data_IF_638506359062
#
_entry.id   IF_638506359062
#
_cell.length_a   1.000
_cell.length_b   1.000
_cell.length_c   1.000
_cell.angle_alpha   90.00
_cell.angle_beta   90.00
_cell.angle_gamma   90.00
#
_symmetry.space_group_name_H-M   'P 1'
#
loop_
_entity.id
_entity.type
_entity.pdbx_description
1 polymer ?
#
# COMPACT_ATOMS: atom_id res chain seq x y z
N UNK A 1 45.65 17.96 -25.03
CA UNK A 1 45.28 17.05 -25.15
C UNK A 1 45.10 16.45 -24.06
N UNK A 2 46.02 16.33 -22.62
CA UNK A 2 46.15 15.75 -21.66
C UNK A 2 44.48 15.99 -21.10
N UNK A 3 44.33 17.22 -20.96
CA UNK A 3 42.90 17.48 -19.94
C UNK A 3 42.08 16.86 -20.45
N UNK A 4 41.67 16.44 -22.04
CA UNK A 4 40.73 16.12 -22.41
C UNK A 4 40.41 14.28 -22.36
N UNK A 5 41.54 13.95 -22.14
CA UNK A 5 41.33 12.24 -22.04
C UNK A 5 41.08 12.09 -20.80
N UNK A 6 41.54 12.53 -19.65
CA UNK A 6 41.14 12.62 -18.07
C UNK A 6 39.83 12.62 -18.21
N UNK A 7 39.11 13.68 -18.19
CA UNK A 7 37.14 13.75 -18.53
C UNK A 7 37.07 12.75 -18.97
N UNK A 8 37.20 12.13 -20.18
CA UNK A 8 36.67 11.15 -21.12
C UNK A 8 36.67 10.01 -19.94
N UNK A 9 37.77 9.81 -19.13
CA UNK A 9 38.09 8.29 -18.60
C UNK A 9 37.20 8.77 -16.81
N UNK A 10 36.94 9.59 -16.34
CA UNK A 10 36.12 10.03 -15.33
C UNK A 10 34.96 10.11 -15.86
N UNK A 11 34.46 10.52 -16.84
CA UNK A 11 32.81 10.19 -17.24
C UNK A 11 32.16 8.70 -17.65
N UNK A 12 33.90 7.91 -18.34
CA UNK A 12 33.59 6.19 -18.19
C UNK A 12 33.11 5.36 -16.70
N UNK A 13 34.35 6.17 -15.84
CA UNK A 13 34.03 5.37 -14.73
C UNK A 13 32.65 6.06 -14.33
N UNK A 14 32.24 6.78 -14.14
CA UNK A 14 31.14 7.06 -13.75
C UNK A 14 29.92 6.38 -13.90
N UNK A 15 29.82 6.20 -15.79
CA UNK A 15 29.16 5.48 -15.99
C UNK A 15 29.19 4.35 -15.67
N UNK A 16 29.88 3.48 -15.63
CA UNK A 16 30.18 1.88 -15.05
C UNK A 16 29.77 2.19 -13.81
N UNK A 17 30.46 2.93 -12.99
CA UNK A 17 29.53 2.62 -11.45
C UNK A 17 27.92 2.76 -11.36
N UNK A 18 27.44 3.56 -12.24
CA UNK A 18 25.91 3.98 -12.33
C UNK A 18 25.48 2.29 -12.59
N UNK A 19 26.26 1.69 -13.66
CA UNK A 19 26.05 0.26 -13.98
C UNK A 19 25.67 -0.58 -13.13
N UNK A 20 26.90 -1.07 -12.37
CA UNK A 20 27.29 -1.49 -11.29
C UNK A 20 26.10 -1.52 -9.75
N UNK A 21 25.72 -1.02 -9.62
CA UNK A 21 24.62 -0.23 -8.35
C UNK A 21 23.06 -0.92 -9.06
N UNK A 22 23.29 -2.52 -9.13
CA UNK A 22 21.57 -2.81 -9.21
C UNK A 22 21.41 -2.99 -8.14
N UNK A 23 20.65 -2.11 -7.22
CA UNK A 23 19.60 -1.83 -6.13
C UNK A 23 18.47 -2.67 -6.46
N UNK A 24 18.50 -4.54 -6.47
CA UNK A 24 17.13 -5.09 -6.36
C UNK A 24 16.28 -4.27 -5.10
N UNK A 25 14.90 -3.44 -5.36
CA UNK A 25 13.94 -2.80 -4.90
C UNK A 25 13.29 -4.27 -4.84
N UNK A 26 13.48 -5.37 -3.84
CA UNK A 26 12.45 -6.05 -3.68
C UNK A 26 11.33 -5.43 -2.61
N UNK A 27 10.27 -5.09 -3.77
CA UNK A 27 8.71 -4.49 -3.26
C UNK A 27 7.98 -5.77 -2.53
N UNK A 28 8.22 -7.04 -2.47
CA UNK A 28 7.16 -8.15 -2.70
C UNK A 28 6.81 -8.31 -1.37
N UNK A 29 5.89 -7.79 -0.22
CA UNK A 29 5.36 -8.19 0.86
C UNK A 29 4.08 -7.50 1.05
N UNK A 30 3.51 -7.03 0.58
CA UNK A 30 1.65 -6.36 0.62
C UNK A 30 1.30 -8.08 -0.19
N UNK A 31 0.21 -8.26 0.83
CA UNK A 31 0.22 -9.89 0.20
C UNK A 31 -1.98 -9.20 0.86
N UNK A 32 -2.08 -8.35 1.29
CA UNK A 32 -3.67 -7.97 0.88
C UNK A 32 -3.80 -6.78 2.06
N UNK A 33 -5.29 -6.54 1.90
CA UNK A 33 -6.30 -5.90 3.19
C UNK A 33 -7.60 -5.58 2.98
N UNK A 34 -8.01 -5.15 4.11
CA UNK A 34 -9.85 -4.73 4.16
C UNK A 34 -9.88 -3.68 4.46
N UNK A 35 -11.37 -3.04 4.40
CA UNK A 35 -11.92 -1.99 4.75
C UNK A 35 -12.86 -2.26 5.26
N UNK A 36 -13.43 -1.78 6.21
CA UNK A 36 -14.28 -1.46 7.56
C UNK A 36 -14.30 -0.41 7.21
N UNK A 37 -15.95 0.06 7.54
CA UNK A 37 -16.56 1.41 7.43
C UNK A 37 -17.97 1.45 8.30
N UNK A 38 -18.00 2.62 9.08
CA UNK A 38 -18.98 2.24 10.20
C UNK A 38 -19.35 4.38 9.97
N UNK A 39 -20.78 4.26 9.68
CA UNK A 39 -21.09 5.60 10.18
C UNK A 39 -21.42 6.05 11.59
N UNK A 40 -20.59 7.21 12.20
CA UNK A 40 -20.19 7.47 13.24
C UNK A 40 -20.92 9.21 13.77
N UNK A 41 -21.62 9.67 12.80
CA UNK A 41 -22.40 10.68 12.80
C UNK A 41 -22.86 11.44 11.87
N UNK A 42 -23.43 12.15 11.64
CA UNK A 42 -24.02 13.18 10.50
C UNK A 42 -24.58 14.73 11.16
N UNK A 43 -24.21 15.47 10.27
CA UNK A 43 -24.43 16.68 10.55
C UNK A 43 -25.33 17.54 9.21
N UNK A 44 -27.14 17.61 9.82
CA UNK A 44 -28.14 18.12 8.89
C UNK A 44 -28.13 19.47 8.88
N UNK A 45 -27.37 20.55 9.28
CA UNK A 45 -27.27 21.24 8.98
C UNK A 45 -25.93 21.84 8.02
N UNK A 46 -24.99 21.14 7.70
CA UNK A 46 -24.32 21.15 6.86
C UNK A 46 -23.88 20.44 5.63
N UNK A 47 -25.16 19.37 6.09
CA UNK A 47 -25.66 17.98 4.99
C UNK A 47 -24.58 17.34 4.61
N UNK A 48 -23.38 16.67 5.84
CA UNK A 48 -22.43 15.67 5.92
C UNK A 48 -23.10 14.72 6.72
N UNK A 49 -22.15 13.55 6.51
CA UNK A 49 -22.01 12.70 6.66
C UNK A 49 -20.41 12.23 7.60
N UNK A 50 -20.13 11.60 8.81
CA UNK A 50 -19.13 11.49 9.09
C UNK A 50 -18.79 9.37 9.20
N UNK A 51 -17.47 9.11 8.44
CA UNK A 51 -17.54 7.58 8.32
C UNK A 51 -16.05 7.22 9.35
N UNK A 52 -16.15 6.62 9.84
CA UNK A 52 -15.20 5.82 10.94
C UNK A 52 -14.39 4.58 9.89
N UNK A 53 -13.13 4.72 9.31
CA UNK A 53 -12.56 3.91 8.10
C UNK A 53 -11.83 3.17 8.71
N UNK A 54 -11.84 1.57 9.36
CA UNK A 54 -10.51 0.76 9.90
C UNK A 54 -9.73 0.12 8.22
N UNK A 55 -9.14 0.52 8.03
CA UNK A 55 -8.14 -0.15 7.13
C UNK A 55 -6.79 -1.56 7.53
N UNK A 56 -7.06 -2.35 7.58
CA UNK A 56 -6.03 -3.57 7.87
C UNK A 56 -5.21 -3.67 6.53
N UNK A 57 -4.09 -4.00 6.35
CA UNK A 57 -3.23 -3.96 6.00
C UNK A 57 -2.21 -5.66 6.21
N UNK A 58 -1.85 -6.58 5.01
CA UNK A 58 -1.55 -7.22 5.40
C UNK A 58 -0.21 -7.42 4.96
N UNK A 59 1.03 -8.24 5.42
CA UNK A 59 2.35 -8.41 5.07
C UNK A 59 3.11 -9.56 5.30
N UNK A 60 3.60 -10.04 4.03
CA UNK A 60 4.71 -11.17 4.62
C UNK A 60 5.88 -10.70 5.19
N UNK A 61 5.59 -11.28 6.36
CA UNK A 61 6.99 -10.78 7.52
C UNK A 61 8.57 -11.60 7.42
N UNK A 62 8.46 -12.55 6.62
CA UNK A 62 9.42 -13.46 6.41
C UNK A 62 10.00 -12.92 5.29
N UNK A 63 9.57 -12.21 4.49
CA UNK A 63 10.24 -12.60 2.83
C UNK A 63 11.26 -11.10 2.92
N UNK A 64 11.51 -10.82 4.22
CA UNK A 64 13.02 -9.86 4.14
C UNK A 64 12.28 -8.65 3.27
N UNK A 65 11.24 -8.22 2.95
CA UNK A 65 10.72 -7.23 2.42
C UNK A 65 10.60 -5.68 3.32
N UNK A 66 9.99 -5.07 2.64
CA UNK A 66 9.88 -3.38 3.23
C UNK A 66 9.25 -3.65 4.15
N UNK A 67 8.96 -2.88 5.40
CA UNK A 67 8.43 -2.61 6.60
C UNK A 67 6.91 -1.92 5.97
N UNK A 68 5.93 -1.58 6.74
CA UNK A 68 5.11 -1.10 6.54
C UNK A 68 5.63 0.52 6.13
N UNK A 69 4.87 1.26 5.69
CA UNK A 69 5.14 2.64 4.85
C UNK A 69 4.71 3.54 6.37
N UNK A 70 5.57 4.55 6.37
CA UNK A 70 5.14 5.61 7.63
C UNK A 70 4.09 6.52 7.65
N UNK A 71 3.32 6.21 6.52
CA UNK A 71 1.53 6.65 6.38
C UNK A 71 1.32 6.25 4.94
N UNK A 72 -0.20 6.06 5.17
CA UNK A 72 -0.91 5.43 3.92
C UNK A 72 -1.74 6.64 3.49
N UNK A 73 -1.68 6.50 2.05
CA UNK A 73 -2.39 7.67 1.64
C UNK A 73 -3.78 6.76 0.57
N UNK A 74 -5.07 7.68 1.01
CA UNK A 74 -6.06 7.43 0.41
C UNK A 74 -6.83 8.45 -0.19
N UNK A 75 -7.16 8.09 -1.28
CA UNK A 75 -7.61 8.96 -2.42
C UNK A 75 -9.57 8.52 -2.38
N UNK A 76 -10.39 9.88 -1.94
CA UNK A 76 -11.73 9.58 -1.74
C UNK A 76 -12.08 10.50 -3.14
N UNK A 77 -13.02 9.24 -3.78
CA UNK A 77 -13.94 9.79 -4.92
C UNK A 77 -15.40 10.19 -4.90
N UNK A 78 -16.15 10.62 -5.46
CA UNK A 78 -17.45 10.32 -5.75
C UNK A 78 -18.25 10.58 -6.94
N UNK A 79 -18.32 9.27 -7.46
CA UNK A 79 -19.61 9.07 -9.00
C UNK A 79 -20.56 8.12 -8.39
N UNK A 80 -20.64 7.57 -9.63
CA UNK A 80 -21.26 6.41 -10.30
C UNK A 80 -20.76 5.85 -11.73
N UNK A 81 -20.95 4.26 -11.23
CA UNK A 81 -20.28 3.40 -12.41
C UNK A 81 -18.82 3.50 -12.48
N UNK A 82 -18.88 4.63 -13.87
CA UNK A 82 -17.25 4.62 -14.54
C UNK A 82 -16.97 6.09 -14.45
N UNK A 83 -18.04 7.15 -14.05
CA UNK A 83 -17.13 8.24 -13.45
C UNK A 83 -16.96 8.67 -11.99
N UNK A 84 -15.70 8.94 -12.15
CA UNK A 84 -15.35 9.34 -10.48
C UNK A 84 -14.65 10.34 -10.24
N UNK A 85 -15.09 11.44 -9.61
CA UNK A 85 -14.40 12.60 -9.55
C UNK A 85 -13.72 12.74 -8.02
N UNK A 86 -12.05 13.17 -7.91
CA UNK A 86 -12.11 13.10 -6.75
C UNK A 86 -12.56 14.30 -5.74
N UNK A 87 -12.35 13.60 -4.43
CA UNK A 87 -13.34 14.22 -3.57
C UNK A 87 -11.86 15.10 -2.40
N UNK A 88 -11.18 14.34 -1.72
CA UNK A 88 -9.93 14.81 -1.25
C UNK A 88 -8.95 13.47 -0.87
N UNK A 89 -8.08 13.49 -0.42
CA UNK A 89 -6.59 12.60 -0.03
C UNK A 89 -6.67 12.73 1.44
N UNK A 90 -6.70 11.66 2.13
CA UNK A 90 -6.32 11.26 3.84
C UNK A 90 -5.33 10.86 4.05
N UNK A 91 -4.04 11.43 3.99
CA UNK A 91 -2.85 10.73 5.00
C UNK A 91 -2.87 10.29 6.45
N UNK A 92 -2.69 9.14 6.74
CA UNK A 92 -2.80 8.20 7.79
C UNK A 92 -1.36 7.83 8.05
N UNK A 93 -1.43 7.69 9.11
CA UNK A 93 0.08 8.04 10.08
C UNK A 93 0.17 6.20 10.01
N UNK A 94 1.51 5.33 10.25
CA UNK A 94 1.53 4.10 10.05
C UNK A 94 1.20 3.61 11.62
N UNK A 95 0.42 2.75 11.78
CA UNK A 95 -0.28 2.10 13.55
C UNK A 95 1.24 1.99 13.90
N UNK A 96 1.23 2.08 15.35
CA UNK A 96 1.77 2.18 16.40
C UNK A 96 1.54 0.95 16.38
N UNK A 97 0.86 -0.37 16.48
CA UNK A 97 1.29 -1.34 16.99
C UNK A 97 0.79 -2.50 15.40
N UNK A 98 1.83 -3.17 14.99
CA UNK A 98 1.74 -4.04 13.99
C UNK A 98 2.04 -5.62 15.27
N UNK A 99 1.31 -6.57 14.88
CA UNK A 99 0.85 -7.92 15.40
C UNK A 99 0.68 -8.77 13.99
N UNK A 100 1.33 -10.26 14.32
CA UNK A 100 1.28 -11.01 14.06
C UNK A 100 0.11 -11.74 13.83
N UNK A 101 -0.33 -12.74 12.34
CA UNK A 101 -1.47 -13.01 12.86
C UNK A 101 -1.46 -14.49 13.10
N UNK A 102 -1.91 -15.17 14.15
CA UNK A 102 -1.67 -16.28 14.25
C UNK A 102 -1.99 -17.03 13.32
N UNK A 103 -1.42 -18.43 12.98
CA UNK A 103 -1.39 -19.39 12.23
C UNK A 103 -2.37 -20.87 12.61
N UNK A 104 -3.41 -20.94 12.20
CA UNK A 104 -4.12 -21.87 13.34
C UNK A 104 -3.69 -23.18 12.55
N UNK A 105 -3.23 -23.75 13.49
CA UNK A 105 -2.71 -25.66 13.12
C UNK A 105 -3.53 -26.44 13.92
N UNK A 106 -4.83 -25.85 14.13
CA UNK A 106 -5.59 -27.02 14.81
C UNK A 106 -6.18 -27.99 13.63
N UNK A 107 -6.41 -27.52 12.27
CA UNK A 107 -6.55 -28.49 11.27
C UNK A 107 -5.66 -29.58 10.83
N UNK A 108 -6.39 -30.81 11.29
CA UNK A 108 -4.56 -31.72 10.75
C UNK A 108 -4.45 -31.75 9.05
N UNK A 109 -5.25 -30.97 8.61
CA UNK A 109 -5.36 -30.89 6.70
C UNK A 109 -4.55 -30.22 6.32
N UNK A 110 -3.88 -29.44 7.38
CA UNK A 110 -3.18 -27.85 7.09
C UNK A 110 -1.83 -28.29 7.08
N UNK A 111 -1.06 -28.61 6.33
CA UNK A 111 0.26 -28.41 6.27
C UNK A 111 0.90 -26.91 6.37
N UNK A 112 1.45 -26.18 7.43
CA UNK A 112 1.74 -24.76 7.37
C UNK A 112 3.44 -25.05 7.33
N UNK A 113 3.53 -24.20 5.81
CA UNK A 113 5.26 -24.11 4.91
C UNK A 113 5.79 -23.29 6.61
N UNK A 114 6.92 -23.97 6.77
CA UNK A 114 7.74 -23.15 7.85
C UNK A 114 8.15 -21.99 7.43
N UNK A 115 8.51 -21.25 6.49
CA UNK A 115 8.42 -19.95 5.95
C UNK A 115 7.44 -19.20 6.35
N UNK A 116 6.47 -19.17 6.63
CA UNK A 116 5.03 -18.43 6.19
C UNK A 116 5.17 -17.39 7.47
N UNK A 117 4.67 -16.15 7.26
CA UNK A 117 4.41 -15.30 8.49
C UNK A 117 4.15 -14.14 7.78
N UNK A 118 2.59 -13.49 8.14
CA UNK A 118 1.87 -12.54 7.94
C UNK A 118 2.23 -11.67 9.48
N UNK A 119 1.83 -10.38 9.10
CA UNK A 119 1.63 -9.43 10.04
C UNK A 119 0.45 -8.79 9.30
N UNK A 120 0.15 -7.91 10.20
CA UNK A 120 -1.26 -7.14 9.66
C UNK A 120 -0.88 -5.43 10.58
N UNK A 121 -1.04 -4.34 10.17
CA UNK A 121 -1.19 -3.18 10.51
C UNK A 121 -2.66 -2.71 10.30
N UNK A 122 -2.95 -1.78 11.56
CA UNK A 122 -4.45 -1.57 11.12
C UNK A 122 -4.40 0.30 10.98
N UNK A 123 -4.95 0.86 10.50
CA UNK A 123 -4.93 2.09 10.15
C UNK A 123 -6.79 2.57 10.03
N UNK A 124 -6.66 3.37 10.86
CA UNK A 124 -7.82 4.16 11.20
C UNK A 124 -8.24 5.48 11.42
N UNK A 125 -9.12 6.06 10.44
CA UNK A 125 -9.48 7.42 10.92
C UNK A 125 -10.30 7.78 10.33
N UNK A 126 -11.31 9.12 10.54
CA UNK A 126 -12.13 9.59 10.18
C UNK A 126 -12.51 10.13 8.92
N UNK A 127 -13.61 9.88 8.60
CA UNK A 127 -13.63 10.92 7.07
C UNK A 127 -15.15 11.71 6.91
N UNK A 128 -15.40 13.18 6.99
CA UNK A 128 -16.19 13.54 6.52
C UNK A 128 -16.71 14.00 5.53
N UNK A 129 -17.88 13.43 5.06
CA UNK A 129 -18.35 13.74 3.46
C UNK A 129 -19.68 14.59 3.31
N UNK A 130 -20.04 15.24 2.00
CA UNK A 130 -21.22 15.84 1.49
C UNK A 130 -22.36 14.67 1.40
N UNK A 131 -23.63 14.38 1.87
CA UNK A 131 -24.46 14.07 1.88
C UNK A 131 -24.57 13.71 0.29
N UNK A 132 -24.42 12.76 -0.31
CA UNK A 132 -25.02 12.74 -2.14
C UNK A 132 -25.80 11.62 -1.97
N UNK A 133 -26.74 11.52 -3.77
CA UNK A 133 -26.92 10.68 -3.86
C UNK A 133 -26.38 9.88 -4.90
N UNK A 134 -24.95 9.74 -4.95
CA UNK A 134 -23.80 9.06 -5.48
C UNK A 134 -22.84 8.56 -4.81
N UNK A 135 -22.57 7.62 -5.11
CA UNK A 135 -21.35 6.41 -4.13
C UNK A 135 -19.98 6.99 -3.81
N UNK A 136 -19.35 6.67 -2.82
CA UNK A 136 -17.98 7.15 -2.17
C UNK A 136 -17.45 6.15 -2.93
N UNK A 137 -15.91 6.26 -3.42
CA UNK A 137 -15.14 5.04 -3.41
C UNK A 137 -13.92 5.35 -2.56
N UNK A 138 -13.68 4.85 -1.84
CA UNK A 138 -12.15 4.81 -0.69
C UNK A 138 -10.88 3.76 -1.91
N UNK A 139 -10.21 4.54 -2.15
CA UNK A 139 -8.80 3.89 -2.59
C UNK A 139 -7.91 4.07 -2.17
N UNK A 140 -7.34 2.62 -1.47
CA UNK A 140 -5.76 2.90 -1.34
C UNK A 140 -4.72 2.24 -2.65
N UNK A 141 -3.67 3.09 -3.19
CA UNK A 141 -2.82 2.38 -4.28
C UNK A 141 -1.41 2.61 -3.50
N UNK A 142 -0.69 1.09 -3.49
CA UNK A 142 0.56 1.31 -4.08
C UNK A 142 1.02 -0.12 -5.27
N UNK A 143 2.51 0.82 -5.56
CA UNK A 143 3.12 -0.22 -6.41
C UNK A 143 3.79 -1.65 -5.59
N UNK A 144 4.16 -2.38 -7.00
CA UNK A 144 4.82 -3.42 -6.43
C UNK A 144 4.60 -4.20 -5.08
N UNK A 145 3.04 -4.84 -5.92
CA UNK A 145 2.98 -5.91 -5.06
C UNK A 145 3.19 -7.08 -5.28
N UNK A 146 3.00 -8.31 -4.38
CA UNK A 146 3.68 -10.03 -4.47
C UNK A 146 3.69 -10.31 -5.98
N UNK A 147 4.57 -10.85 -6.36
CA UNK A 147 4.68 -11.63 -7.38
C UNK A 147 3.70 -12.66 -7.40
N UNK A 148 3.79 -13.12 -6.31
CA UNK A 148 2.95 -14.63 -6.26
C UNK A 148 1.59 -14.14 -6.62
N UNK A 149 0.81 -13.26 -7.00
CA UNK A 149 -0.51 -12.81 -7.27
C UNK A 149 -0.76 -12.99 -8.51
N UNK A 150 -1.11 -14.36 -9.15
CA UNK A 150 -1.48 -14.59 -10.55
C UNK A 150 -2.13 -14.00 -11.73
N UNK A 151 -3.54 -13.11 -10.76
CA UNK A 151 -4.21 -12.69 -11.69
C UNK A 151 -4.19 -11.18 -12.14
N UNK A 152 -2.87 -10.68 -11.77
CA UNK A 152 -2.36 -9.38 -12.38
C UNK A 152 -1.20 -9.76 -13.23
N UNK A 153 -0.94 -8.88 -14.42
CA UNK A 153 -0.24 -8.80 -15.37
C UNK A 153 1.17 -9.07 -14.92
N UNK A 154 1.17 -7.58 -14.31
CA UNK A 154 2.75 -7.41 -13.86
C UNK A 154 2.30 -7.09 -12.06
N UNK A 155 2.39 -7.76 -11.17
CA UNK A 155 1.93 -7.50 -9.95
C UNK A 155 3.02 -6.13 -9.28
N UNK A 156 4.25 -6.80 -9.73
CA UNK A 156 5.53 -6.14 -9.65
C UNK A 156 5.86 -4.59 -9.90
N UNK A 157 5.36 -4.45 -10.91
CA UNK A 157 5.29 -2.93 -11.60
C UNK A 157 3.56 -2.01 -11.88
N UNK A 158 2.59 -2.81 -11.22
CA UNK A 158 1.82 -2.37 -11.35
C UNK A 158 1.33 -1.54 -10.12
N UNK A 159 0.63 -0.13 -10.15
CA UNK A 159 0.37 0.51 -8.72
C UNK A 159 -0.93 1.09 -8.93
#
# INVERSE_FOLDING_TARGET
MKYLTLNIKFFIAITVLCFVIKQDIKAEHIIGGEVKYECVGSDTTRNTVTFLITFTMYRDSKSGGANFDNNATFGIYRGNNQFWNWVQTVVVDRPASISEVPIDTSNPCILVPVNVGVEKGIYIFEVTLPISNQNYMISYQRCCRNNTILNLVDPGGTG
#
